data_IF_375349850680
#
_entry.id   IF_375349850680
#
_cell.length_a   1.000
_cell.length_b   1.000
_cell.length_c   1.000
_cell.angle_alpha   90.00
_cell.angle_beta   90.00
_cell.angle_gamma   90.00
#
_symmetry.space_group_name_H-M   'P 1'
#
loop_
_entity.id
_entity.type
_entity.pdbx_description
1 polymer ?
#
# COMPACT_ATOMS: atom_id res chain seq x y z
N UNK A 1 -8.46 -7.89 -5.82
CA UNK A 1 -7.73 -8.06 -5.57
C UNK A 1 -7.30 -7.64 -3.73
N UNK A 2 -7.20 -8.16 -3.05
CA UNK A 2 -7.40 -8.05 -1.70
C UNK A 2 -5.92 -7.53 -1.54
N UNK A 3 -4.58 -7.77 -1.89
CA UNK A 3 -3.54 -6.71 -2.01
C UNK A 3 -3.49 -5.75 -2.35
N UNK A 4 -4.28 -5.03 -3.48
CA UNK A 4 -4.69 -3.49 -3.15
C UNK A 4 -4.81 -2.82 -2.21
N UNK A 5 -5.98 -3.49 -1.60
CA UNK A 5 -7.05 -3.00 -0.39
C UNK A 5 -6.09 -3.01 0.90
N UNK A 6 -4.91 -4.02 0.80
CA UNK A 6 -4.15 -4.10 2.00
C UNK A 6 -2.99 -2.96 1.88
N UNK A 7 -2.74 -2.97 0.07
CA UNK A 7 -1.47 -1.69 0.70
C UNK A 7 -1.96 -0.54 0.54
N UNK A 8 -3.23 -0.05 -0.27
CA UNK A 8 -3.47 1.45 0.47
C UNK A 8 -3.42 1.45 1.84
N UNK A 9 -4.01 0.83 3.00
CA UNK A 9 -3.80 0.51 3.92
C UNK A 9 -2.64 0.54 4.82
N UNK A 10 -1.72 -0.17 4.09
CA UNK A 10 -0.43 -0.12 4.92
C UNK A 10 0.05 1.40 4.90
N UNK A 11 0.20 1.79 3.58
CA UNK A 11 0.90 2.95 2.73
C UNK A 11 0.21 3.94 3.22
N UNK A 12 -1.03 4.44 3.40
CA UNK A 12 -1.64 5.48 3.25
C UNK A 12 -1.68 5.66 5.37
N UNK A 13 -2.05 4.59 5.92
CA UNK A 13 -2.19 4.01 7.46
C UNK A 13 -1.29 4.71 8.02
N UNK A 14 0.29 4.08 7.69
CA UNK A 14 1.94 4.55 8.14
C UNK A 14 1.79 6.21 8.03
N UNK A 15 1.96 6.75 7.02
CA UNK A 15 2.05 8.15 6.56
C UNK A 15 1.33 8.63 7.79
N UNK A 16 -0.09 8.43 7.84
CA UNK A 16 -1.15 9.09 8.22
C UNK A 16 -0.54 9.42 10.08
N UNK A 17 -0.21 7.91 10.56
CA UNK A 17 0.52 7.86 12.27
C UNK A 17 2.00 8.19 12.21
N UNK A 18 2.52 8.34 10.91
CA UNK A 18 3.67 9.13 11.09
C UNK A 18 2.85 10.73 11.34
N UNK A 19 2.53 11.17 10.42
CA UNK A 19 2.01 12.65 10.43
C UNK A 19 1.59 12.90 11.90
N UNK A 20 0.94 12.22 12.57
CA UNK A 20 0.17 12.63 14.00
C UNK A 20 1.16 12.34 15.14
N UNK A 21 1.89 10.98 14.76
CA UNK A 21 2.74 10.50 15.97
C UNK A 21 3.98 11.04 16.28
N UNK A 22 4.55 11.66 14.79
CA UNK A 22 6.22 11.71 14.31
C UNK A 22 7.08 10.35 14.69
N UNK A 23 6.45 9.60 14.61
CA UNK A 23 7.51 7.89 14.78
C UNK A 23 8.15 7.85 13.72
N UNK A 24 9.57 8.17 13.43
CA UNK A 24 10.44 8.14 12.31
C UNK A 24 10.14 6.33 11.90
N UNK A 25 9.93 5.26 13.12
CA UNK A 25 10.11 4.14 12.69
C UNK A 25 8.91 3.99 11.77
N UNK A 26 7.83 3.82 12.35
CA UNK A 26 6.79 4.04 10.79
C UNK A 26 6.80 4.25 9.65
N UNK A 27 7.97 4.72 8.89
CA UNK A 27 8.01 4.85 7.62
C UNK A 27 8.84 4.20 7.25
N UNK A 28 9.44 3.59 7.72
CA UNK A 28 9.76 1.63 7.57
C UNK A 28 8.86 1.11 6.83
N UNK A 29 7.46 1.14 7.85
CA UNK A 29 6.58 0.56 7.08
C UNK A 29 5.83 0.86 5.50
N UNK A 30 6.22 2.19 5.19
CA UNK A 30 5.90 2.66 3.83
C UNK A 30 5.98 1.99 2.79
N UNK A 31 7.56 1.77 2.52
CA UNK A 31 7.86 0.89 1.31
C UNK A 31 7.15 -0.55 0.91
N UNK A 32 6.73 -1.09 2.36
CA UNK A 32 6.12 -2.46 1.97
C UNK A 32 4.92 -2.47 1.43
N UNK A 33 3.99 -1.47 2.04
CA UNK A 33 2.96 -0.73 1.70
C UNK A 33 2.80 -0.38 0.03
N UNK A 34 3.57 0.08 -0.17
CA UNK A 34 4.15 0.61 -1.89
C UNK A 34 4.47 -0.18 -2.94
N UNK A 35 5.17 -1.18 -2.24
CA UNK A 35 5.27 -3.02 -2.74
C UNK A 35 4.20 -3.34 -3.21
N UNK A 36 3.18 -3.40 -1.88
CA UNK A 36 1.62 -4.32 -2.15
C UNK A 36 0.96 -3.64 -2.93
N UNK A 37 0.90 -2.27 -2.86
CA UNK A 37 -0.03 -1.21 -3.72
C UNK A 37 0.50 -1.57 -5.34
N UNK A 38 1.78 -1.56 -5.98
CA UNK A 38 1.80 -1.80 -6.97
C UNK A 38 1.75 -3.10 -7.42
N UNK A 39 1.88 -4.32 -6.49
CA UNK A 39 1.58 -5.46 -7.36
C UNK A 39 0.45 -5.78 -7.37
N UNK A 40 -0.35 -5.10 -6.35
CA UNK A 40 -1.99 -4.80 -6.25
C UNK A 40 -2.57 -4.39 -7.92
N UNK A 41 -2.05 -3.18 -8.11
CA UNK A 41 -2.20 -2.45 -9.43
C UNK A 41 -1.98 -3.46 -10.59
N UNK A 42 -1.19 -4.07 -10.72
CA UNK A 42 -0.63 -5.06 -11.44
C UNK A 42 -1.61 -6.08 -11.88
N UNK A 43 -2.23 -6.76 -10.46
CA UNK A 43 -3.09 -7.50 -10.57
C UNK A 43 -4.61 -7.48 -11.17
N UNK A 44 -5.13 -6.30 -11.10
CA UNK A 44 -6.28 -5.54 -10.68
C UNK A 44 -6.31 -5.03 -12.64
N UNK A 45 -4.97 -4.79 -13.18
CA UNK A 45 -4.64 -4.38 -15.01
C UNK A 45 -4.99 -6.42 -15.37
N UNK A 46 -4.55 -7.37 -14.97
CA UNK A 46 -4.44 -8.52 -15.57
C UNK A 46 -5.97 -8.77 -15.48
N UNK A 47 -6.51 -8.46 -14.45
CA UNK A 47 -8.37 -8.75 -14.58
C UNK A 47 -8.54 -7.96 -15.39
N UNK A 48 -8.25 -6.88 -15.72
CA UNK A 48 -9.12 -5.81 -16.50
C UNK A 48 -8.65 -6.06 -18.12
N UNK A 49 -7.91 -6.80 -18.43
CA UNK A 49 -7.30 -7.79 -19.20
C UNK A 49 -7.72 -8.79 -19.71
N UNK A 50 -8.89 -9.23 -18.63
CA UNK A 50 -9.27 -10.79 -19.26
C UNK A 50 -10.19 -10.24 -19.71
N UNK A 51 -10.52 -10.92 -21.11
CA UNK A 51 -11.69 -10.85 -21.95
C UNK A 51 -12.68 -11.26 -21.44
#
# INVERSE_FOLDING_TARGET
SWIFAIGIVLFSGSLYLYTFSKIHAMVFITPIGGMLFILGWLSLLRLAKQP
#
